data_IF_999420009253
#
_entry.id   IF_999420009253
#
_cell.length_a   1.000
_cell.length_b   1.000
_cell.length_c   1.000
_cell.angle_alpha   90.00
_cell.angle_beta   90.00
_cell.angle_gamma   90.00
#
_symmetry.space_group_name_H-M   'P 1'
#
loop_
_entity.id
_entity.type
_entity.pdbx_description
1 polymer ?
#
# COMPACT_ATOMS: atom_id res chain seq x y z
N UNK A 1 11.63 5.58 5.59
CA UNK A 1 12.15 5.83 6.86
C UNK A 1 13.36 5.14 7.23
N UNK A 2 14.52 4.51 5.79
CA UNK A 2 15.68 4.27 6.33
C UNK A 2 16.67 4.90 5.39
N UNK A 3 16.79 6.03 5.14
CA UNK A 3 17.59 7.20 5.04
C UNK A 3 18.15 7.59 6.08
N UNK A 4 18.07 7.78 7.32
CA UNK A 4 18.53 8.72 8.62
C UNK A 4 19.36 7.28 9.40
N UNK A 5 18.87 6.40 9.49
CA UNK A 5 19.46 5.00 9.89
C UNK A 5 20.21 4.57 9.37
N UNK A 6 20.45 4.64 7.73
CA UNK A 6 21.75 4.22 6.99
C UNK A 6 22.59 5.16 7.04
N UNK A 7 22.41 6.71 6.64
CA UNK A 7 23.58 7.91 7.14
C UNK A 7 24.11 7.58 8.57
N UNK A 8 23.57 7.05 9.42
CA UNK A 8 23.94 7.00 11.01
C UNK A 8 25.06 5.86 11.13
N UNK A 9 24.44 5.08 11.02
CA UNK A 9 24.73 3.32 10.57
C UNK A 9 25.94 3.17 10.19
N UNK A 10 25.66 4.25 8.87
CA UNK A 10 27.19 4.25 7.97
C UNK A 10 28.22 4.48 8.49
N UNK A 11 28.51 5.90 9.51
CA UNK A 11 29.48 6.15 10.41
C UNK A 11 29.49 5.40 11.47
N UNK A 12 28.60 4.54 12.10
CA UNK A 12 29.08 4.03 13.13
C UNK A 12 30.17 2.34 12.61
N UNK A 13 29.62 2.17 11.29
CA UNK A 13 30.19 0.90 10.45
C UNK A 13 31.38 1.49 10.29
N UNK A 14 32.12 2.71 9.78
CA UNK A 14 33.70 3.09 9.66
C UNK A 14 34.43 3.34 10.64
N UNK A 15 33.16 3.34 11.65
CA UNK A 15 33.94 3.48 13.22
C UNK A 15 34.24 2.30 14.04
N UNK A 16 34.45 0.80 12.74
CA UNK A 16 34.13 -0.13 13.29
C UNK A 16 33.18 -0.50 14.52
N UNK A 17 32.18 0.41 14.41
CA UNK A 17 31.22 -0.31 15.49
C UNK A 17 30.03 -0.69 14.65
N UNK A 18 30.28 -1.60 13.30
CA UNK A 18 28.72 -1.81 12.48
C UNK A 18 27.96 -2.91 13.23
N UNK A 19 28.40 -3.75 14.38
CA UNK A 19 27.50 -4.59 15.02
C UNK A 19 27.12 -4.51 16.37
N UNK A 20 26.99 -3.18 16.82
CA UNK A 20 26.30 -2.26 17.68
C UNK A 20 25.32 -1.51 16.54
N UNK A 21 25.76 -0.92 15.24
CA UNK A 21 24.77 -0.20 14.34
C UNK A 21 23.40 -1.08 14.24
N UNK A 22 23.70 -2.44 13.64
CA UNK A 22 22.69 -3.15 13.30
C UNK A 22 21.98 -3.92 14.68
N UNK A 23 22.31 -4.17 15.57
CA UNK A 23 22.01 -4.26 16.46
C UNK A 23 20.61 -2.99 17.45
N UNK A 24 21.15 -1.87 17.42
CA UNK A 24 20.23 -0.86 17.96
C UNK A 24 19.48 -0.72 16.58
N UNK A 25 19.74 -0.51 15.25
CA UNK A 25 18.26 -0.71 14.13
C UNK A 25 17.54 -1.88 14.64
N UNK A 26 17.86 -2.84 14.69
CA UNK A 26 16.71 -4.31 14.74
C UNK A 26 16.37 -3.69 15.73
N UNK A 27 16.86 -4.04 17.24
CA UNK A 27 15.94 -3.18 18.65
C UNK A 27 15.12 -2.24 18.59
N UNK A 28 15.43 -0.80 17.58
CA UNK A 28 14.70 -0.11 17.51
C UNK A 28 13.04 -0.26 16.62
N UNK A 29 13.07 -1.07 15.86
CA UNK A 29 12.68 -1.40 14.70
C UNK A 29 11.66 -2.35 15.45
N UNK A 30 12.25 -3.33 16.52
CA UNK A 30 11.19 -4.46 16.91
C UNK A 30 10.29 -3.36 17.76
N UNK A 31 11.01 -2.48 18.46
CA UNK A 31 9.88 -1.90 19.67
C UNK A 31 9.05 -1.27 18.86
N UNK A 32 9.38 -0.29 17.92
CA UNK A 32 8.51 0.59 17.35
C UNK A 32 7.43 -0.09 16.61
N UNK A 33 7.94 -0.92 15.77
CA UNK A 33 6.86 -2.27 15.55
C UNK A 33 5.68 -2.62 16.32
N UNK A 34 6.53 -3.28 17.78
CA UNK A 34 5.56 -3.92 18.63
C UNK A 34 4.84 -2.74 19.28
N UNK A 35 4.94 -1.90 19.54
CA UNK A 35 4.32 -0.35 20.03
C UNK A 35 3.28 0.08 19.25
N UNK A 36 3.86 -0.14 17.73
CA UNK A 36 2.72 0.77 16.37
C UNK A 36 1.85 -0.16 16.92
N UNK A 37 1.80 -1.68 16.69
CA UNK A 37 0.93 -2.53 16.41
C UNK A 37 -0.07 -2.42 17.42
N UNK A 38 0.38 -2.68 18.63
CA UNK A 38 -0.36 -2.63 20.23
C UNK A 38 -1.05 -1.41 20.31
N UNK A 39 -1.17 0.02 19.70
CA UNK A 39 -1.53 0.95 19.65
C UNK A 39 -2.60 0.99 18.41
N UNK A 40 -2.05 0.37 17.76
CA UNK A 40 -3.36 0.00 16.30
C UNK A 40 -4.26 -0.90 16.87
N UNK A 41 -4.06 -1.73 17.93
CA UNK A 41 -5.05 -2.79 18.48
C UNK A 41 -6.13 -2.18 19.09
N UNK A 42 -5.55 -1.13 19.99
CA UNK A 42 -5.92 -0.05 20.55
C UNK A 42 -7.21 0.49 20.19
N UNK A 43 -6.50 1.49 19.55
CA UNK A 43 -7.01 2.32 18.28
C UNK A 43 -8.46 2.28 17.53
N UNK A 44 -8.05 0.65 17.07
CA UNK A 44 -8.69 0.56 15.71
C UNK A 44 -10.60 0.30 16.02
N UNK A 45 -11.04 -0.69 17.23
CA UNK A 45 -12.19 0.01 17.65
C UNK A 45 -13.32 1.16 17.69
N UNK A 46 -12.57 2.27 18.52
CA UNK A 46 -13.05 3.65 17.88
C UNK A 46 -12.83 4.14 16.81
N UNK A 47 -12.33 4.21 16.16
CA UNK A 47 -11.86 3.94 14.57
C UNK A 47 -12.65 3.52 13.70
N UNK A 48 -12.63 2.03 14.10
CA UNK A 48 -14.20 1.46 13.37
C UNK A 48 -15.44 1.93 13.36
N UNK A 49 -15.83 2.51 14.84
CA UNK A 49 -17.12 3.19 15.25
C UNK A 49 -17.23 4.23 13.94
N UNK A 50 -16.48 5.29 13.99
CA UNK A 50 -16.51 6.38 13.35
C UNK A 50 -16.60 6.24 12.01
N UNK A 51 -15.69 5.14 11.37
CA UNK A 51 -15.63 4.44 10.13
C UNK A 51 -16.83 4.29 9.72
N UNK A 52 -18.17 3.46 10.38
CA UNK A 52 -19.16 2.53 10.06
C UNK A 52 -20.39 3.90 9.75
N UNK A 53 -19.77 5.07 10.30
CA UNK A 53 -21.08 6.16 9.94
C UNK A 53 -20.82 6.86 8.74
N UNK A 54 -19.69 6.61 7.86
CA UNK A 54 -19.17 7.08 6.71
C UNK A 54 -20.17 6.77 5.64
N UNK A 55 -20.68 7.25 4.98
CA UNK A 55 -21.80 7.63 3.77
C UNK A 55 -21.28 7.35 2.55
N UNK A 56 -21.96 7.24 1.44
CA UNK A 56 -21.24 7.14 0.36
C UNK A 56 -20.33 8.15 -0.11
N UNK A 57 -20.57 9.76 0.21
CA UNK A 57 -20.02 10.53 -0.04
C UNK A 57 -18.92 10.76 0.48
N UNK A 58 -18.60 10.72 1.89
CA UNK A 58 -17.31 10.49 2.70
C UNK A 58 -16.49 9.74 2.20
N UNK A 59 -17.05 8.27 2.25
CA UNK A 59 -16.14 7.44 1.11
C UNK A 59 -15.64 7.43 -0.19
N UNK A 60 -16.24 8.49 -0.99
CA UNK A 60 -16.19 8.61 -2.41
C UNK A 60 -14.95 9.82 -2.03
N UNK A 61 -15.05 10.77 -1.06
CA UNK A 61 -14.50 11.69 -1.20
C UNK A 61 -12.97 11.14 -0.42
N UNK A 62 -12.99 10.36 0.66
CA UNK A 62 -11.57 10.10 0.57
C UNK A 62 -10.85 8.80 0.21
N UNK A 63 -11.74 8.57 -0.70
CA UNK A 63 -10.65 7.42 -1.99
C UNK A 63 -10.25 8.60 -3.04
N UNK A 64 -11.11 9.43 -3.23
CA UNK A 64 -10.11 10.33 -4.40
C UNK A 64 -8.97 10.92 -3.72
N UNK A 65 -9.26 11.53 -2.19
CA UNK A 65 -7.90 12.08 -1.46
C UNK A 65 -6.60 11.23 -1.83
N UNK A 66 -6.96 9.54 -1.43
CA UNK A 66 -5.95 8.90 -1.19
C UNK A 66 -5.06 8.51 -2.82
N UNK A 67 -6.42 8.98 -3.71
CA UNK A 67 -5.25 8.87 -5.23
C UNK A 67 -4.68 10.30 -5.64
N UNK A 68 -5.24 11.20 -5.21
CA UNK A 68 -4.46 12.48 -5.60
C UNK A 68 -3.72 12.42 -4.94
N UNK A 69 -3.20 12.49 -3.32
CA UNK A 69 -2.06 12.11 -2.39
C UNK A 69 -1.15 11.28 -3.26
N UNK A 70 -1.31 9.79 -3.68
CA UNK A 70 -0.32 8.76 -4.36
C UNK A 70 -0.13 9.48 -5.63
N UNK A 71 -0.48 10.18 -5.52
CA UNK A 71 0.03 10.90 -7.75
C UNK A 71 0.75 12.49 -7.28
N UNK A 72 0.61 12.54 -6.01
CA UNK A 72 1.79 13.72 -5.35
C UNK A 72 2.57 13.14 -4.76
N UNK A 73 2.95 11.82 -4.10
CA UNK A 73 4.08 11.13 -3.60
C UNK A 73 4.70 10.84 -4.75
N UNK A 74 4.25 10.09 -6.05
CA UNK A 74 4.57 9.95 -7.21
C UNK A 74 6.42 10.70 -7.98
N UNK A 75 7.30 10.15 -7.71
CA UNK A 75 8.55 11.32 -8.36
C UNK A 75 8.38 10.46 -9.51
N UNK A 76 8.77 11.70 -10.72
CA UNK A 76 8.66 11.99 -11.98
C UNK A 76 7.29 12.48 -12.52
N UNK A 77 7.06 12.06 -13.52
CA UNK A 77 5.89 12.83 -14.33
C UNK A 77 5.01 12.17 -14.13
N UNK A 78 3.62 13.27 -13.53
CA UNK A 78 2.52 13.61 -13.03
C UNK A 78 1.66 12.59 -14.17
N UNK A 79 1.47 13.33 -15.18
CA UNK A 79 0.64 11.90 -16.67
C UNK A 79 1.16 10.89 -16.13
N UNK A 80 2.42 10.40 -16.41
CA UNK A 80 2.32 8.43 -15.95
C UNK A 80 1.76 8.35 -14.38
N UNK A 81 2.04 8.90 -13.66
CA UNK A 81 1.25 8.60 -12.45
C UNK A 81 -0.32 8.59 -12.55
N UNK A 82 -0.21 9.90 -12.61
CA UNK A 82 -2.09 9.47 -13.51
C UNK A 82 -2.50 8.62 -14.28
N UNK A 83 -2.05 8.16 -15.15
CA UNK A 83 -2.21 7.14 -16.18
C UNK A 83 -1.81 5.97 -15.34
N UNK A 84 -0.86 5.42 -14.42
CA UNK A 84 -0.81 4.37 -13.77
C UNK A 84 -1.80 4.10 -12.02
N UNK A 85 -2.58 5.76 -12.34
CA UNK A 85 -3.89 5.23 -11.03
C UNK A 85 -4.63 4.77 -11.68
N UNK A 86 -5.21 5.72 -13.01
CA UNK A 86 -6.68 5.08 -13.95
C UNK A 86 -6.06 3.56 -14.50
N UNK A 87 -4.80 3.16 -14.63
CA UNK A 87 -4.68 1.62 -15.06
C UNK A 87 -4.85 0.70 -13.81
N UNK A 88 -4.39 1.18 -13.07
CA UNK A 88 -4.63 0.55 -11.42
C UNK A 88 -6.17 0.28 -11.47
N UNK A 89 -6.60 1.32 -11.63
CA UNK A 89 -8.82 1.02 -10.90
C UNK A 89 -9.49 0.51 -12.50
N UNK A 90 -8.31 0.28 -13.68
CA UNK A 90 -9.40 0.12 -14.44
C UNK A 90 -9.63 -2.04 -14.02
N UNK A 91 -8.08 -2.38 -13.87
CA UNK A 91 -7.46 -3.88 -13.20
C UNK A 91 -7.99 -4.22 -11.88
N UNK A 92 -8.57 -2.91 -11.27
CA UNK A 92 -8.93 -3.64 -10.07
C UNK A 92 -10.83 -3.52 -10.06
N UNK A 93 -11.63 -3.49 -11.05
CA UNK A 93 -12.92 -3.16 -11.29
C UNK A 93 -13.12 -4.38 -12.26
N UNK A 94 -12.38 -5.32 -12.51
CA UNK A 94 -12.64 -6.54 -12.81
C UNK A 94 -12.87 -7.26 -12.02
N UNK A 95 -14.59 -8.27 -12.03
CA UNK A 95 -14.99 -8.77 -11.29
C UNK A 95 -16.53 -8.47 -11.36
N UNK A 96 -16.96 -9.57 -9.78
CA UNK A 96 -18.37 -9.21 -9.77
C UNK A 96 -18.79 -7.84 -8.89
N UNK A 97 -19.62 -7.28 -9.24
CA UNK A 97 -19.81 -5.82 -8.63
C UNK A 97 -20.76 -6.62 -7.11
N UNK A 98 -20.66 -6.03 -5.82
CA UNK A 98 -20.86 -6.87 -4.67
C UNK A 98 -22.25 -6.00 -4.54
N UNK A 99 -22.78 -4.71 -5.39
CA UNK A 99 -23.81 -4.54 -4.89
C UNK A 99 -25.07 -4.46 -5.69
N UNK A 100 -24.91 -5.30 -7.47
CA UNK A 100 -25.43 -5.09 -8.41
C UNK A 100 -25.29 -7.12 -8.60
N UNK A 101 -24.35 -7.36 -8.28
CA UNK A 101 -24.27 -8.87 -8.73
C UNK A 101 -23.96 -9.23 -10.26
N UNK A 102 -23.31 -7.84 -11.09
CA UNK A 102 -23.40 -7.76 -12.28
C UNK A 102 -22.06 -7.78 -12.85
N UNK A 103 -21.58 -9.10 -13.65
CA UNK A 103 -20.10 -8.88 -13.72
C UNK A 103 -19.26 -7.90 -14.72
N UNK A 104 -18.52 -7.54 -14.23
CA UNK A 104 -17.60 -5.99 -15.07
C UNK A 104 -16.04 -6.99 -15.72
N UNK A 105 -15.71 -6.53 -16.32
CA UNK A 105 -14.50 -6.91 -17.60
C UNK A 105 -14.10 -8.09 -17.22
N UNK A 106 -15.26 -9.04 -17.20
CA UNK A 106 -14.90 -10.43 -17.09
C UNK A 106 -14.75 -11.21 -17.84
N UNK A 107 -15.17 -11.20 -19.75
CA UNK A 107 -14.67 -11.33 -20.89
C UNK A 107 -15.74 -11.94 -20.91
N UNK A 108 -16.93 -13.12 -19.97
CA UNK A 108 -16.93 -14.36 -20.32
C UNK A 108 -16.38 -15.62 -19.54
N UNK A 109 -15.46 -15.09 -18.88
CA UNK A 109 -14.40 -16.17 -18.16
C UNK A 109 -14.88 -16.17 -16.59
N UNK A 110 -14.97 -17.32 -16.27
CA UNK A 110 -15.68 -17.29 -14.89
C UNK A 110 -14.46 -17.29 -14.19
N UNK A 111 -13.17 -17.32 -14.10
CA UNK A 111 -12.42 -17.09 -12.87
C UNK A 111 -11.85 -15.38 -12.72
N UNK A 112 -12.41 -15.28 -13.84
CA UNK A 112 -12.77 -13.22 -13.66
C UNK A 112 -13.44 -12.85 -12.81
N UNK A 113 -14.65 -13.79 -12.44
CA UNK A 113 -15.86 -12.94 -11.40
C UNK A 113 -15.22 -12.76 -9.89
N UNK A 114 -14.54 -13.68 -10.01
CA UNK A 114 -13.47 -13.69 -8.76
C UNK A 114 -12.67 -12.31 -8.56
N UNK A 115 -12.37 -11.43 -9.67
CA UNK A 115 -11.65 -10.40 -10.17
C UNK A 115 -10.25 -11.29 -10.18
N UNK A 116 -9.11 -10.49 -10.39
CA UNK A 116 -7.78 -10.84 -10.76
C UNK A 116 -6.88 -11.31 -9.79
N UNK A 117 -6.37 -12.24 -9.95
CA UNK A 117 -5.38 -12.83 -8.95
C UNK A 117 -4.35 -11.57 -8.38
N UNK A 118 -4.09 -10.97 -7.11
CA UNK A 118 -3.21 -9.92 -6.91
C UNK A 118 -1.90 -10.69 -6.81
N UNK A 119 -1.45 -11.67 -6.66
CA UNK A 119 0.01 -12.62 -6.52
C UNK A 119 0.22 -12.68 -7.84
N UNK A 120 -0.88 -12.89 -9.03
CA UNK A 120 -0.36 -13.43 -10.46
C UNK A 120 0.21 -12.20 -11.17
N UNK A 121 -0.61 -11.25 -10.75
CA UNK A 121 -0.42 -9.61 -11.16
C UNK A 121 1.02 -8.88 -10.36
N UNK A 122 1.02 -8.94 -9.55
CA UNK A 122 2.35 -8.73 -8.71
C UNK A 122 3.34 -9.16 -8.78
N UNK A 123 3.50 -10.65 -9.22
CA UNK A 123 4.74 -12.14 -9.58
C UNK A 123 5.15 -11.58 -11.64
N UNK A 124 3.70 -10.78 -12.27
CA UNK A 124 4.42 -10.53 -13.48
C UNK A 124 4.79 -9.02 -13.80
N UNK A 125 4.10 -7.89 -12.99
CA UNK A 125 4.64 -7.18 -12.78
C UNK A 125 6.43 -6.88 -12.52
N UNK A 126 6.84 -7.40 -11.38
CA UNK A 126 7.79 -7.80 -10.59
C UNK A 126 8.83 -8.53 -12.08
N UNK A 127 8.57 -9.41 -12.24
CA UNK A 127 9.23 -10.13 -13.35
C UNK A 127 9.07 -9.43 -14.55
N UNK A 128 8.39 -8.32 -15.01
CA UNK A 128 8.45 -7.42 -16.59
C UNK A 128 9.82 -6.57 -16.01
N UNK A 129 9.66 -5.98 -14.19
CA UNK A 129 10.35 -5.12 -14.07
C UNK A 129 12.47 -5.12 -13.57
N UNK A 130 11.80 -6.23 -14.06
CA UNK A 130 13.50 -7.18 -13.26
C UNK A 130 14.74 -7.61 -14.93
N UNK A 131 13.80 -7.45 -16.24
CA UNK A 131 14.49 -7.68 -17.40
C UNK A 131 14.28 -6.00 -17.91
#
# INVERSE_FOLDING_TARGET
SSAVTAIDGYQMAKNGRAGAALAIAAIGSFFAGTVSTFLVAVFAPPLTAIALEFGAAEYFSLMIVGLVSSVALAHGSIVKALAMVVLGLLLGIVGTDIYTGTPRFTLGIREYADGLNFVAVAVGVFGVAEI
#
